data_IF_603019359641
#
_entry.id   IF_603019359641
#
_cell.length_a   1.000
_cell.length_b   1.000
_cell.length_c   1.000
_cell.angle_alpha   90.00
_cell.angle_beta   90.00
_cell.angle_gamma   90.00
#
_symmetry.space_group_name_H-M   'P 1'
#
loop_
_entity.id
_entity.type
_entity.pdbx_description
1 polymer ?
#
# COMPACT_ATOMS: atom_id res chain seq x y z
N UNK A 1 0.91 -29.51 -33.75
CA UNK A 1 -0.34 -28.77 -32.96
C UNK A 1 0.35 -28.49 -31.85
N UNK A 2 0.31 -27.79 -30.58
CA UNK A 2 1.11 -27.42 -29.58
C UNK A 2 -0.58 -27.28 -28.68
N UNK A 3 -0.60 -28.76 -27.22
CA UNK A 3 -1.79 -28.42 -26.70
C UNK A 3 -1.83 -27.69 -25.73
N UNK A 4 -2.78 -26.88 -25.86
CA UNK A 4 -3.21 -26.28 -24.29
C UNK A 4 -2.83 -26.59 -23.40
N UNK A 5 -1.80 -26.26 -22.03
CA UNK A 5 -1.94 -26.96 -21.24
C UNK A 5 -3.46 -26.68 -20.33
N UNK A 6 -3.78 -27.57 -19.38
CA UNK A 6 -5.01 -27.21 -18.86
C UNK A 6 -4.36 -26.46 -17.93
N UNK A 7 -5.09 -25.33 -17.51
CA UNK A 7 -5.21 -24.78 -15.99
C UNK A 7 -5.18 -25.44 -14.60
N UNK A 8 -3.83 -25.29 -13.79
CA UNK A 8 -4.38 -26.95 -12.85
C UNK A 8 -5.23 -25.79 -11.80
N UNK A 9 -5.99 -27.05 -11.34
CA UNK A 9 -7.38 -26.78 -10.48
C UNK A 9 -7.13 -25.51 -9.34
N UNK A 10 -7.19 -25.13 -8.71
CA UNK A 10 -7.66 -24.04 -7.64
C UNK A 10 -7.39 -24.40 -6.32
N UNK A 11 -7.47 -25.53 -6.07
CA UNK A 11 -6.67 -26.12 -4.58
C UNK A 11 -5.16 -26.00 -4.84
N UNK A 12 -4.15 -25.93 -5.63
CA UNK A 12 -2.86 -26.55 -6.14
C UNK A 12 -2.18 -25.24 -5.32
N UNK A 13 -2.55 -24.31 -5.41
CA UNK A 13 -2.10 -22.55 -5.90
C UNK A 13 -2.71 -21.87 -4.40
N UNK A 14 -2.73 -22.10 -3.10
CA UNK A 14 -3.36 -21.00 -1.83
C UNK A 14 -2.38 -19.78 -2.05
N UNK A 15 -3.32 -18.65 -1.96
CA UNK A 15 -2.60 -17.18 -1.49
C UNK A 15 -2.29 -17.20 -0.29
N UNK A 16 -0.88 -17.00 0.03
CA UNK A 16 -0.49 -16.25 1.27
C UNK A 16 -1.55 -15.61 2.55
N UNK A 17 -1.82 -15.79 3.31
CA UNK A 17 -2.49 -15.38 4.81
C UNK A 17 -1.33 -14.05 4.95
N UNK A 18 -2.47 -13.02 5.12
CA UNK A 18 -1.75 -12.35 5.96
C UNK A 18 -1.86 -12.32 7.39
N UNK A 19 -0.89 -11.89 7.72
CA UNK A 19 -0.84 -12.05 9.50
C UNK A 19 -1.99 -11.19 10.08
N UNK A 20 -2.20 -11.30 11.35
CA UNK A 20 -2.91 -10.21 12.22
C UNK A 20 -2.77 -9.36 12.94
N UNK A 21 -0.95 -10.02 13.04
CA UNK A 21 -0.16 -9.00 13.80
C UNK A 21 1.19 -9.22 13.37
N UNK A 22 2.34 -8.13 13.49
CA UNK A 22 3.82 -7.91 12.78
C UNK A 22 4.11 -6.55 13.69
N UNK A 23 5.46 -6.43 13.82
CA UNK A 23 5.92 -5.16 14.56
C UNK A 23 5.74 -4.19 14.49
N UNK A 24 5.39 -3.81 12.93
CA UNK A 24 5.11 -2.01 12.90
C UNK A 24 3.87 -2.06 12.71
N UNK A 25 2.98 -2.72 12.67
CA UNK A 25 1.42 -2.65 13.18
C UNK A 25 1.34 -2.06 14.75
N UNK A 26 1.94 -2.83 15.54
CA UNK A 26 2.06 -2.42 16.92
C UNK A 26 2.81 -0.86 17.37
N UNK A 27 3.46 -0.27 16.55
CA UNK A 27 4.48 1.48 16.69
C UNK A 27 3.11 2.00 16.85
N UNK A 28 3.25 2.62 18.46
CA UNK A 28 2.70 4.24 19.14
C UNK A 28 2.87 4.91 17.31
N UNK A 29 1.66 6.28 17.67
CA UNK A 29 1.82 7.21 16.64
C UNK A 29 3.23 7.86 16.81
N UNK A 30 3.84 7.92 17.80
CA UNK A 30 4.96 8.86 18.05
C UNK A 30 6.14 8.24 17.37
N UNK A 31 6.15 6.95 17.01
CA UNK A 31 6.98 6.26 16.80
C UNK A 31 7.20 6.02 15.00
N UNK A 32 5.77 5.62 14.28
CA UNK A 32 5.90 6.01 13.26
C UNK A 32 5.28 7.32 12.66
N UNK A 33 5.62 8.25 13.79
CA UNK A 33 5.39 9.39 13.37
C UNK A 33 6.80 9.92 13.30
N UNK A 34 7.41 9.98 13.93
CA UNK A 34 9.69 10.05 14.21
C UNK A 34 9.77 8.95 13.13
N UNK A 35 9.49 7.70 12.46
CA UNK A 35 10.00 6.81 11.45
C UNK A 35 9.83 7.31 10.14
N UNK A 36 8.88 8.09 9.74
CA UNK A 36 8.23 8.83 8.83
C UNK A 36 8.33 10.25 8.53
N UNK A 37 9.24 10.98 9.31
CA UNK A 37 9.61 12.30 9.36
C UNK A 37 10.62 12.26 7.96
N UNK A 38 11.79 11.27 8.77
CA UNK A 38 12.64 11.04 7.22
C UNK A 38 12.28 11.02 5.83
N UNK A 39 11.36 9.60 6.44
CA UNK A 39 10.93 9.34 4.81
C UNK A 39 10.61 10.48 3.69
N UNK A 40 9.98 11.46 4.11
CA UNK A 40 9.21 12.27 3.52
C UNK A 40 10.45 12.95 2.09
N UNK A 41 11.38 12.47 1.22
CA UNK A 41 12.16 12.71 0.83
C UNK A 41 10.65 13.16 -1.12
N UNK A 42 11.04 14.13 -1.12
CA UNK A 42 10.76 14.58 -2.34
C UNK A 42 11.71 15.61 -2.57
N UNK A 43 12.34 16.32 -3.34
CA UNK A 43 12.97 17.16 -3.63
C UNK A 43 12.81 18.67 -2.98
N UNK A 44 11.62 19.00 -3.35
CA UNK A 44 10.46 20.12 -3.13
C UNK A 44 10.34 19.64 -1.31
N UNK A 45 10.73 21.31 -0.38
CA UNK A 45 10.15 20.90 0.84
C UNK A 45 8.42 20.93 1.02
N UNK A 46 7.98 21.58 0.26
CA UNK A 46 6.35 21.62 -0.16
C UNK A 46 5.62 20.00 -0.32
N UNK A 47 6.52 18.99 -1.17
CA UNK A 47 5.83 17.66 -1.09
C UNK A 47 5.97 16.79 -0.02
N UNK A 48 7.57 17.24 0.67
CA UNK A 48 7.61 16.61 1.92
C UNK A 48 6.55 16.88 2.99
N UNK A 49 6.34 17.89 3.34
CA UNK A 49 5.16 19.12 4.35
C UNK A 49 3.83 17.87 3.91
N UNK A 50 3.59 18.30 2.98
CA UNK A 50 2.25 17.47 2.20
C UNK A 50 2.06 16.03 3.00
N UNK A 51 3.04 15.64 2.32
CA UNK A 51 3.24 13.70 2.89
C UNK A 51 3.40 13.84 4.35
N UNK A 52 4.08 14.60 5.09
CA UNK A 52 4.03 14.49 6.57
C UNK A 52 2.64 14.97 7.29
N UNK A 53 2.03 15.75 6.72
CA UNK A 53 0.64 16.31 7.19
C UNK A 53 -0.26 15.02 6.58
N UNK A 54 0.14 14.63 5.72
CA UNK A 54 -0.95 13.25 4.69
C UNK A 54 -0.92 12.21 6.33
N UNK A 55 0.40 11.54 6.57
CA UNK A 55 0.36 10.38 7.61
C UNK A 55 -0.28 10.68 8.74
N UNK A 56 0.20 11.56 9.32
CA UNK A 56 0.01 12.61 10.51
C UNK A 56 -2.17 12.37 10.98
N UNK A 57 -2.54 13.16 9.93
CA UNK A 57 -3.88 13.05 9.45
C UNK A 57 -4.45 11.50 9.69
N UNK A 58 -4.05 10.75 8.66
CA UNK A 58 -4.58 9.29 8.56
C UNK A 58 -3.78 8.98 9.71
N UNK A 59 -3.36 8.66 10.66
CA UNK A 59 -2.50 8.13 12.12
C UNK A 59 -3.80 8.55 12.97
N UNK A 60 -4.00 10.12 13.16
CA UNK A 60 -5.01 10.71 14.37
C UNK A 60 -5.98 10.24 13.89
N UNK A 61 -6.97 10.37 12.56
CA UNK A 61 -8.22 9.72 12.29
C UNK A 61 -7.87 8.22 12.26
N UNK A 62 -6.96 7.15 12.22
CA UNK A 62 -6.88 5.53 12.79
C UNK A 62 -7.19 5.86 14.14
N UNK A 63 -6.56 6.23 15.28
CA UNK A 63 -6.54 6.88 16.35
C UNK A 63 -7.91 6.64 17.39
N UNK A 64 -9.03 7.09 16.43
CA UNK A 64 -10.67 7.36 16.62
C UNK A 64 -11.28 5.98 16.60
N UNK A 65 -10.69 4.84 16.55
CA UNK A 65 -11.23 3.69 16.04
C UNK A 65 -10.91 2.75 17.34
N UNK A 66 -11.67 1.63 17.86
CA UNK A 66 -10.92 0.47 18.39
C UNK A 66 -10.32 -0.28 17.59
N UNK A 67 -9.37 -0.63 18.61
CA UNK A 67 -7.81 -1.79 17.95
C UNK A 67 -6.81 -1.58 19.11
N UNK A 68 -5.62 -2.83 19.14
CA UNK A 68 -4.34 -2.84 19.68
C UNK A 68 -3.24 -2.03 18.49
N UNK A 69 -3.74 -2.69 17.32
CA UNK A 69 -2.78 -2.58 16.30
C UNK A 69 -3.33 -1.55 14.93
N UNK A 70 -2.57 -0.81 14.44
CA UNK A 70 -2.73 -0.21 13.58
C UNK A 70 -3.89 -0.67 11.93
N UNK A 71 -3.92 -2.06 11.84
CA UNK A 71 -4.50 -3.10 11.05
C UNK A 71 -5.37 -3.17 11.82
N UNK A 72 -6.21 -3.36 12.81
CA UNK A 72 -7.49 -3.48 13.73
C UNK A 72 -8.15 -1.86 13.15
N UNK A 73 -7.20 -1.11 13.84
CA UNK A 73 -7.63 0.36 13.21
C UNK A 73 -8.21 0.57 11.67
N UNK A 74 -7.36 0.40 11.11
CA UNK A 74 -7.68 0.15 9.48
C UNK A 74 -9.16 -0.55 9.22
N UNK A 75 -9.13 -2.00 9.62
CA UNK A 75 -10.02 -2.59 9.36
C UNK A 75 -11.28 -2.20 10.15
N UNK A 76 -11.63 -1.54 11.56
CA UNK A 76 -12.43 -0.73 12.36
C UNK A 76 -12.90 0.31 11.21
N UNK A 77 -12.46 0.85 10.81
CA UNK A 77 -12.88 2.23 10.26
C UNK A 77 -13.60 1.88 9.10
N UNK A 78 -13.73 0.72 8.49
CA UNK A 78 -14.33 0.12 7.27
C UNK A 78 -13.47 0.63 5.59
N UNK A 79 -12.66 1.30 5.85
CA UNK A 79 -12.12 2.29 4.80
C UNK A 79 -11.31 1.02 3.75
N UNK A 80 -10.93 0.12 4.09
CA UNK A 80 -10.86 -1.07 3.27
C UNK A 80 -11.73 -1.66 2.31
N UNK A 81 -13.51 -1.52 2.74
CA UNK A 81 -14.08 -1.94 1.81
C UNK A 81 -14.71 -0.32 1.02
N UNK A 82 -14.85 0.83 1.28
CA UNK A 82 -15.02 1.96 1.03
C UNK A 82 -14.06 2.17 -0.24
N UNK A 83 -13.00 1.94 -1.05
CA UNK A 83 -12.54 2.15 -1.98
C UNK A 83 -11.67 3.56 -1.93
N UNK A 84 -12.92 4.07 -2.76
CA UNK A 84 -12.53 5.92 -3.48
C UNK A 84 -13.38 6.84 -2.32
N UNK A 85 -14.57 6.28 -1.38
CA UNK A 85 -15.61 6.89 -0.63
C UNK A 85 -14.89 7.29 0.51
N UNK A 86 -13.79 6.31 1.07
CA UNK A 86 -13.29 6.14 2.22
C UNK A 86 -12.49 7.84 2.34
N UNK A 87 -12.13 8.26 1.61
CA UNK A 87 -11.09 9.30 1.41
C UNK A 87 -11.81 10.74 1.36
N UNK A 88 -13.39 10.65 0.79
CA UNK A 88 -14.06 11.60 1.17
C UNK A 88 -14.37 11.76 2.61
N UNK A 89 -15.51 11.06 2.84
CA UNK A 89 -15.26 10.61 4.51
C UNK A 89 -14.76 11.28 5.30
N UNK A 90 -13.33 10.58 5.06
CA UNK A 90 -12.40 11.33 5.97
C UNK A 90 -11.80 13.01 5.89
N UNK A 91 -12.16 13.52 4.80
CA UNK A 91 -11.89 14.78 4.48
C UNK A 91 -13.16 15.47 5.04
N UNK A 92 -14.19 14.81 4.81
CA UNK A 92 -15.45 16.06 5.46
C UNK A 92 -14.94 16.18 6.46
N UNK A 93 -14.97 14.96 7.39
CA UNK A 93 -14.36 15.03 9.32
C UNK A 93 -13.07 15.70 9.44
N UNK A 94 -12.10 15.64 8.85
CA UNK A 94 -10.85 16.67 9.22
C UNK A 94 -10.81 18.17 8.68
N UNK A 95 -12.03 18.23 7.56
CA UNK A 95 -12.40 19.70 7.07
C UNK A 95 -13.00 20.74 8.38
N UNK A 96 -14.32 19.89 8.41
CA UNK A 96 -14.83 20.03 9.97
C UNK A 96 -14.55 20.32 10.72
N UNK A 97 -13.50 19.84 11.65
CA UNK A 97 -12.32 20.14 12.56
C UNK A 97 -11.85 21.23 12.46
N UNK A 98 -10.72 20.93 11.25
CA UNK A 98 -9.75 21.89 10.87
C UNK A 98 -10.10 23.58 10.50
N UNK A 99 -10.95 23.51 9.69
CA UNK A 99 -10.97 24.46 8.75
C UNK A 99 -10.24 24.50 7.03
N UNK A 100 -9.35 23.51 7.08
CA UNK A 100 -8.19 23.72 6.23
C UNK A 100 -9.50 22.74 4.65
N UNK A 101 -9.41 23.62 3.38
CA UNK A 101 -9.96 22.70 2.48
C UNK A 101 -9.97 21.58 2.35
N UNK A 102 -11.07 20.85 2.17
CA UNK A 102 -11.65 19.84 1.71
C UNK A 102 -10.72 19.08 0.42
N UNK A 103 -10.45 19.45 -0.37
CA UNK A 103 -9.83 19.18 -1.39
C UNK A 103 -8.44 19.03 -1.11
N UNK A 104 -7.54 19.41 -0.25
CA UNK A 104 -6.51 20.10 0.03
C UNK A 104 -6.35 18.54 1.31
N UNK A 105 -7.18 18.30 2.26
CA UNK A 105 -7.14 17.32 3.48
C UNK A 105 -7.38 15.95 2.21
N UNK A 106 -8.17 15.61 1.08
CA UNK A 106 -8.28 14.70 0.66
C UNK A 106 -7.07 14.06 0.17
N UNK A 107 -6.49 15.19 -0.97
CA UNK A 107 -4.96 14.80 -1.15
C UNK A 107 -3.86 14.47 -0.41
N UNK A 108 -3.76 15.07 0.54
CA UNK A 108 -2.69 14.61 1.76
C UNK A 108 -3.08 13.26 2.56
N UNK A 109 -4.82 13.07 2.38
CA UNK A 109 -4.74 11.89 3.83
C UNK A 109 -4.37 10.43 2.57
N UNK A 110 -5.44 10.48 1.09
CA UNK A 110 -4.82 9.81 0.17
C UNK A 110 -3.25 9.62 0.04
N UNK A 111 -2.40 10.57 0.01
CA UNK A 111 -0.69 10.53 0.01
C UNK A 111 -0.38 9.57 0.97
N UNK A 112 -0.72 10.19 2.29
CA UNK A 112 -0.67 9.78 3.61
C UNK A 112 -1.04 7.95 3.71
N UNK A 113 -1.98 7.96 3.05
CA UNK A 113 -2.40 6.33 3.76
C UNK A 113 -1.75 5.14 2.74
N UNK A 114 -0.88 5.64 1.01
CA UNK A 114 0.14 4.91 0.65
C UNK A 114 1.45 4.76 1.64
N UNK A 115 1.68 6.03 1.65
CA UNK A 115 3.53 6.01 2.74
C UNK A 115 3.17 5.02 3.67
N UNK A 116 1.80 5.20 4.34
CA UNK A 116 1.61 4.44 5.46
C UNK A 116 1.50 3.30 5.27
N UNK A 117 0.59 2.39 4.12
CA UNK A 117 0.96 1.38 3.72
C UNK A 117 2.13 0.41 2.86
N UNK A 118 2.83 1.57 2.71
CA UNK A 118 4.25 1.20 2.14
C UNK A 118 5.57 0.50 3.31
N UNK A 119 4.93 1.77 4.10
CA UNK A 119 5.67 1.62 5.39
C UNK A 119 5.44 0.48 6.29
N UNK A 120 4.60 -0.58 5.89
CA UNK A 120 4.06 -1.67 6.81
C UNK A 120 3.40 -1.01 8.19
N UNK A 121 2.74 -0.51 7.99
CA UNK A 121 1.83 0.14 8.88
C UNK A 121 0.93 -0.37 8.91
N UNK A 122 -0.11 -0.91 8.36
CA UNK A 122 -1.42 -1.76 7.64
C UNK A 122 -1.41 -2.35 6.63
N UNK A 123 -1.86 -3.17 5.94
CA UNK A 123 -1.81 -4.03 4.63
C UNK A 123 -3.01 -3.64 4.17
N UNK A 124 -3.40 -2.82 3.72
CA UNK A 124 -4.92 -2.74 2.84
C UNK A 124 -5.32 -3.98 1.66
N UNK A 125 -6.88 -4.56 1.73
CA UNK A 125 -6.94 -5.10 0.81
C UNK A 125 -6.75 -4.90 -0.91
N UNK A 126 -6.34 -6.20 -1.85
CA UNK A 126 -5.69 -5.99 -3.01
C UNK A 126 -6.45 -5.03 -3.73
N UNK A 127 -7.58 -5.34 -3.28
CA UNK A 127 -8.75 -4.78 -3.84
C UNK A 127 -9.09 -2.55 -3.69
N UNK A 128 -8.41 -2.57 -2.82
CA UNK A 128 -8.60 -1.33 -2.39
C UNK A 128 -7.16 -1.05 -2.85
N UNK A 129 -5.57 -1.11 -2.40
CA UNK A 129 -4.85 -1.17 -3.22
C UNK A 129 -4.91 -0.36 -4.80
N UNK A 130 -5.81 -1.84 -5.43
CA UNK A 130 -5.67 -1.28 -6.77
C UNK A 130 -6.40 0.09 -7.64
N UNK A 131 -7.57 0.26 -6.44
CA UNK A 131 -8.38 1.65 -7.00
C UNK A 131 -7.09 2.97 -6.98
N UNK A 132 -6.19 3.24 -6.55
CA UNK A 132 -4.82 3.45 -6.39
C UNK A 132 -3.51 3.36 -7.47
N UNK A 133 -3.40 3.45 -9.07
CA UNK A 133 -2.67 3.46 -9.39
C UNK A 133 -1.59 4.25 -9.45
N UNK A 134 -0.74 4.21 -9.29
CA UNK A 134 0.23 5.25 -9.78
C UNK A 134 1.52 4.65 -10.55
N UNK A 135 2.20 5.54 -11.24
CA UNK A 135 2.97 4.89 -11.84
C UNK A 135 4.62 5.11 -11.29
N UNK A 136 4.30 5.94 -10.21
CA UNK A 136 5.68 5.89 -8.90
C UNK A 136 5.50 5.13 -7.96
N UNK A 137 4.26 4.31 -7.70
CA UNK A 137 4.11 2.89 -6.74
C UNK A 137 5.31 2.15 -6.76
N UNK A 138 5.74 1.53 -7.64
CA UNK A 138 6.49 -0.04 -8.33
C UNK A 138 8.25 0.64 -7.86
N UNK A 139 8.37 1.78 -7.99
CA UNK A 139 9.68 2.85 -7.39
C UNK A 139 9.79 3.00 -6.26
N UNK A 140 8.60 3.40 -5.90
CA UNK A 140 8.39 3.82 -4.17
C UNK A 140 8.90 2.35 -3.20
N UNK A 141 8.42 1.49 -3.57
CA UNK A 141 8.00 -0.14 -3.32
C UNK A 141 9.69 -0.25 -3.12
N UNK A 142 10.17 -0.21 -3.97
CA UNK A 142 11.01 -0.90 -4.50
C UNK A 142 12.38 -0.09 -3.77
N UNK A 143 12.33 1.27 -3.40
CA UNK A 143 13.17 1.98 -2.67
C UNK A 143 13.59 1.74 -1.23
N UNK A 144 11.95 1.86 -0.41
CA UNK A 144 11.61 2.06 0.26
C UNK A 144 11.64 0.98 1.25
N UNK A 145 11.33 -0.31 0.26
CA UNK A 145 10.38 -1.77 0.95
C UNK A 145 11.59 -2.69 0.77
N UNK A 146 11.74 -2.84 -0.71
CA UNK A 146 12.54 -3.94 -1.14
C UNK A 146 13.53 -3.72 -2.01
N UNK A 147 14.71 -3.12 -1.69
CA UNK A 147 15.24 -2.40 -2.98
C UNK A 147 16.01 -3.65 -3.59
N UNK A 148 16.54 -5.00 -2.80
CA UNK A 148 17.41 -6.47 -3.40
C UNK A 148 16.56 -7.07 -4.20
N UNK A 149 15.04 -7.00 -3.57
CA UNK A 149 14.33 -7.68 -4.36
C UNK A 149 13.77 -6.85 -5.98
N UNK A 150 12.87 -5.91 -5.77
CA UNK A 150 13.13 -5.43 -7.25
C UNK A 150 14.69 -5.50 -7.74
N UNK A 151 15.91 -5.40 -7.35
CA UNK A 151 16.96 -5.07 -8.75
C UNK A 151 17.03 -6.56 -9.09
N UNK A 152 16.92 -8.04 -8.15
CA UNK A 152 16.65 -9.33 -8.68
C UNK A 152 15.61 -9.23 -10.15
N UNK A 153 14.63 -8.68 -10.16
CA UNK A 153 13.42 -8.29 -10.97
C UNK A 153 14.04 -8.04 -12.30
N UNK A 154 15.24 -7.20 -12.21
CA UNK A 154 16.07 -6.65 -13.49
C UNK A 154 16.24 -7.85 -13.85
N UNK A 155 17.08 -9.03 -14.15
CA UNK A 155 17.49 -9.68 -14.30
C UNK A 155 16.63 -10.53 -14.82
N UNK A 156 15.28 -11.21 -14.40
CA UNK A 156 14.01 -11.86 -14.40
C UNK A 156 13.67 -11.09 -15.58
N UNK A 157 13.12 -9.76 -15.58
CA UNK A 157 12.65 -9.10 -16.43
C UNK A 157 13.50 -9.38 -18.10
N UNK A 158 14.57 -8.82 -18.26
CA UNK A 158 15.17 -8.97 -19.51
C UNK A 158 15.26 -8.38 -20.04
N UNK A 159 14.53 -8.22 -21.58
CA UNK A 159 13.94 -7.69 -22.52
C UNK A 159 12.98 -6.85 -22.12
N UNK A 160 11.68 -7.38 -21.45
CA UNK A 160 10.91 -6.49 -20.95
C UNK A 160 11.01 -5.64 -19.84
N UNK A 161 12.39 -5.77 -19.39
CA UNK A 161 12.59 -3.93 -18.22
C UNK A 161 12.15 -3.38 -19.58
N UNK A 162 11.68 -1.76 -18.71
CA UNK A 162 11.31 -0.78 -19.19
C UNK A 162 10.66 -0.11 -20.01
N UNK A 163 9.45 -1.90 -20.74
CA UNK A 163 8.19 -1.85 -21.54
C UNK A 163 6.91 -1.24 -20.65
N UNK A 164 5.58 -1.25 -21.01
CA UNK A 164 4.48 -0.96 -20.64
C UNK A 164 4.04 -2.31 -19.97
N UNK A 165 4.33 -3.44 -20.21
CA UNK A 165 4.30 -4.64 -19.53
C UNK A 165 4.89 -4.78 -18.69
N UNK A 166 6.35 -4.70 -18.57
CA UNK A 166 6.83 -4.80 -17.09
C UNK A 166 6.15 -3.49 -16.31
N UNK A 167 6.34 -2.53 -16.50
CA UNK A 167 5.27 -1.17 -15.57
C UNK A 167 4.06 -1.96 -14.53
N UNK A 168 3.03 -2.47 -15.92
CA UNK A 168 2.02 -3.15 -15.29
C UNK A 168 2.53 -4.58 -14.40
N UNK A 169 3.52 -5.32 -14.68
CA UNK A 169 4.09 -6.29 -13.68
C UNK A 169 4.59 -5.46 -12.11
N UNK A 170 5.05 -4.57 -12.43
CA UNK A 170 6.00 -4.12 -11.69
C UNK A 170 5.05 -3.28 -10.08
N UNK A 171 4.07 -2.92 -11.02
CA UNK A 171 2.57 -2.28 -10.01
C UNK A 171 2.14 -3.23 -9.14
N UNK A 172 1.69 -4.52 -10.15
CA UNK A 172 1.02 -5.27 -9.54
C UNK A 172 2.06 -5.94 -8.38
N UNK A 173 3.18 -6.39 -8.43
CA UNK A 173 4.19 -6.92 -7.49
C UNK A 173 4.22 -5.74 -6.09
N UNK A 174 4.46 -4.78 -6.37
CA UNK A 174 4.29 -3.74 -5.05
C UNK A 174 2.76 -3.64 -4.85
N UNK A 175 1.57 -3.81 -5.59
CA UNK A 175 0.58 -4.43 -4.67
C UNK A 175 0.61 -5.76 -3.96
N UNK A 176 1.16 -6.35 -4.49
CA UNK A 176 1.52 -8.19 -3.60
C UNK A 176 2.45 -7.27 -2.63
N UNK A 177 3.34 -7.02 -2.04
CA UNK A 177 4.41 -6.56 -1.53
C UNK A 177 3.79 -6.03 -0.32
N UNK A 178 3.25 -4.56 -0.53
CA UNK A 178 2.42 -3.70 -0.07
C UNK A 178 1.21 -4.90 1.08
N UNK A 179 0.24 -5.29 0.08
CA UNK A 179 -0.82 -6.22 0.88
C UNK A 179 -0.78 -7.52 1.30
N UNK A 180 0.18 -7.98 1.12
CA UNK A 180 0.50 -9.74 1.46
C UNK A 180 1.66 -9.38 2.62
N UNK A 181 2.55 -8.19 2.42
CA UNK A 181 3.19 -8.20 3.68
C UNK A 181 5.04 -9.25 2.61
N UNK A 182 6.08 -8.99 3.40
CA UNK A 182 7.34 -9.41 2.93
C UNK A 182 7.63 -8.69 1.86
N UNK A 183 8.61 -9.54 1.16
CA UNK A 183 9.32 -9.04 -0.21
C UNK A 183 8.83 -9.95 -1.16
N UNK A 184 9.26 -9.18 -2.88
CA UNK A 184 9.45 -9.68 -3.56
C UNK A 184 9.41 -11.34 -3.94
N UNK A 185 10.27 -11.93 -2.73
CA UNK A 185 10.91 -13.53 -3.29
C UNK A 185 10.04 -13.75 -2.34
N UNK A 186 8.80 -13.39 -1.60
CA UNK A 186 7.77 -14.26 -0.71
C UNK A 186 6.46 -14.74 -1.49
N UNK A 187 6.68 -13.82 -2.67
CA UNK A 187 5.68 -13.71 -3.77
C UNK A 187 5.31 -15.30 -4.26
N UNK A 188 4.08 -15.63 -3.96
CA UNK A 188 3.47 -17.17 -4.66
C UNK A 188 2.76 -16.96 -5.52
N UNK A 189 2.58 -17.62 -6.33
CA UNK A 189 1.53 -18.23 -7.65
C UNK A 189 0.15 -18.20 -7.20
N UNK A 190 -0.21 -18.70 -5.81
CA UNK A 190 -1.66 -18.18 -5.44
C UNK A 190 -1.70 -16.43 -5.20
N UNK A 191 -0.94 -15.96 -4.74
CA UNK A 191 -1.25 -14.78 -4.64
C UNK A 191 -1.08 -13.99 -5.90
N UNK A 192 -0.39 -14.38 -6.74
CA UNK A 192 -1.01 -13.60 -8.55
C UNK A 192 -2.04 -14.08 -8.76
N UNK A 193 -3.14 -15.12 -8.44
CA UNK A 193 -4.08 -15.65 -8.86
C UNK A 193 -5.21 -15.14 -7.72
N UNK A 194 -4.79 -14.58 -7.15
CA UNK A 194 -5.72 -13.47 -5.97
C UNK A 194 -5.71 -12.49 -6.54
N UNK A 195 -4.89 -11.73 -6.98
CA UNK A 195 -4.66 -10.82 -7.69
C UNK A 195 -5.39 -10.47 -8.74
N UNK A 196 -5.38 -11.41 -9.19
CA UNK A 196 -6.27 -11.49 -11.14
C UNK A 196 -7.33 -11.54 -10.87
N UNK A 197 -8.28 -12.38 -10.12
CA UNK A 197 -8.99 -12.85 -9.47
C UNK A 197 -10.07 -11.62 -9.29
N UNK A 198 -9.79 -10.49 -8.64
CA UNK A 198 -10.16 -9.30 -8.67
C UNK A 198 -11.00 -8.34 -9.25
#
# INVERSE_FOLDING_TARGET
MPTFRETPAPRQFSPRPVPASWERNAESFEQVNERMLPLTWSDSRKSRDHRVRGVRRVLRWLETFEGESWQERWLASGSDTLQREWSDRVADQITTQSGVGRHTVRNEIQCGSIFLAIADIYRPRLEWLATRWSPFLAGTVAQRRDPDGFAALKDVAGELWGTQVWRKAAYQIALLVIGKGGGVRDITVGDCLQLAAR
#
